data_IF_837711572784
#
_entry.id   IF_837711572784
#
_cell.length_a   1.000
_cell.length_b   1.000
_cell.length_c   1.000
_cell.angle_alpha   90.00
_cell.angle_beta   90.00
_cell.angle_gamma   90.00
#
_symmetry.space_group_name_H-M   'P 1'
#
loop_
_entity.id
_entity.type
_entity.pdbx_description
1 polymer ?
#
# COMPACT_ATOMS: atom_id res chain seq x y z
N UNK A 1 38.87 -40.27 -1.53
CA UNK A 1 38.27 -39.16 -1.78
C UNK A 1 37.97 -39.10 -3.14
N UNK A 2 36.60 -38.95 -3.10
CA UNK A 2 35.97 -38.67 -4.88
C UNK A 2 34.13 -38.95 -5.07
N UNK A 3 33.62 -39.74 -3.72
CA UNK A 3 32.06 -40.22 -3.64
C UNK A 3 31.27 -39.25 -3.18
N UNK A 4 31.70 -38.40 -1.75
CA UNK A 4 31.17 -37.39 -0.86
C UNK A 4 30.10 -36.53 -1.59
N UNK A 5 30.32 -35.90 -2.61
CA UNK A 5 30.49 -34.25 -2.96
C UNK A 5 29.16 -34.32 -4.44
N UNK A 6 28.34 -35.74 -4.48
CA UNK A 6 27.21 -35.91 -5.42
C UNK A 6 25.79 -35.67 -4.90
N UNK A 7 25.76 -35.38 -3.43
CA UNK A 7 24.37 -35.41 -2.77
C UNK A 7 23.84 -33.88 -2.46
N UNK A 8 24.35 -32.96 -2.75
CA UNK A 8 24.29 -31.61 -2.84
C UNK A 8 23.83 -30.88 -3.47
N UNK A 9 23.14 -31.67 -4.64
CA UNK A 9 22.80 -30.44 -5.84
C UNK A 9 21.19 -31.18 -5.72
N UNK A 10 20.56 -31.20 -4.91
CA UNK A 10 19.26 -31.98 -5.08
C UNK A 10 18.19 -30.94 -4.44
N UNK A 11 18.60 -29.75 -3.68
CA UNK A 11 17.36 -29.19 -2.69
C UNK A 11 16.84 -27.89 -3.16
N UNK A 12 17.64 -27.12 -4.59
CA UNK A 12 17.05 -25.87 -5.25
C UNK A 12 16.06 -25.66 -5.54
N UNK A 13 14.78 -26.56 -5.70
CA UNK A 13 13.53 -25.60 -6.41
C UNK A 13 12.90 -25.87 -4.78
N UNK A 14 13.40 -24.55 -4.63
CA UNK A 14 12.50 -23.83 -3.78
C UNK A 14 11.36 -22.77 -4.96
N UNK A 15 10.55 -23.23 -5.42
CA UNK A 15 9.76 -22.50 -6.22
C UNK A 15 8.72 -21.83 -5.26
N UNK A 16 9.21 -20.74 -5.35
CA UNK A 16 8.45 -19.45 -4.64
C UNK A 16 6.76 -19.45 -5.17
N UNK A 17 6.17 -20.72 -4.24
CA UNK A 17 5.13 -20.46 -4.58
C UNK A 17 4.42 -18.88 -4.31
N UNK A 18 4.26 -18.00 -5.28
CA UNK A 18 3.75 -16.76 -4.80
C UNK A 18 1.91 -17.21 -4.45
N UNK A 19 2.00 -17.71 -3.36
CA UNK A 19 0.96 -17.87 -2.49
C UNK A 19 -0.19 -16.77 -2.52
N UNK A 20 -0.95 -16.57 -3.17
CA UNK A 20 -2.28 -15.41 -3.60
C UNK A 20 -2.97 -16.00 -2.01
N UNK A 21 -3.20 -14.35 -1.72
CA UNK A 21 -3.57 -13.41 -0.24
C UNK A 21 -5.03 -14.28 -0.14
N UNK A 22 -4.62 -14.76 0.90
CA UNK A 22 -6.08 -14.85 1.49
C UNK A 22 -7.03 -14.28 1.53
N UNK A 23 -8.27 -14.80 1.70
CA UNK A 23 -9.75 -13.53 2.03
C UNK A 23 -9.37 -12.53 2.77
N UNK A 24 -8.48 -12.88 4.19
CA UNK A 24 -8.40 -12.24 5.21
C UNK A 24 -7.30 -11.40 5.08
N UNK A 25 -5.80 -11.92 4.34
CA UNK A 25 -5.07 -10.73 3.87
C UNK A 25 -5.85 -9.53 2.83
N UNK A 26 -6.55 -10.37 1.92
CA UNK A 26 -6.92 -9.08 1.06
C UNK A 26 -7.57 -8.67 1.50
N UNK A 27 -8.46 -8.19 2.12
CA UNK A 27 -9.06 -7.82 3.08
C UNK A 27 -8.68 -6.48 4.26
N UNK A 28 -7.26 -7.18 4.62
CA UNK A 28 -6.57 -6.43 5.51
C UNK A 28 -5.65 -5.16 4.56
N UNK A 29 -4.92 -5.89 3.30
CA UNK A 29 -4.70 -4.93 2.09
C UNK A 29 -5.48 -4.03 2.08
N UNK A 30 -6.89 -4.09 1.25
CA UNK A 30 -7.52 -3.10 0.65
C UNK A 30 -7.62 -2.33 2.26
N UNK A 31 -7.86 -2.85 3.33
CA UNK A 31 -8.41 -1.56 4.42
C UNK A 31 -7.20 -0.77 4.19
N UNK A 32 -6.11 -1.07 4.62
CA UNK A 32 -4.61 -0.36 4.74
C UNK A 32 -4.77 0.59 3.71
N UNK A 33 -5.26 0.22 2.14
CA UNK A 33 -4.48 0.96 1.04
C UNK A 33 -6.22 1.50 1.40
N UNK A 34 -6.97 1.79 1.82
CA UNK A 34 -7.65 2.55 1.78
C UNK A 34 -7.70 3.66 2.80
N UNK A 35 -7.23 3.12 3.30
CA UNK A 35 -6.69 4.14 4.43
C UNK A 35 -5.75 5.55 4.03
N UNK A 36 -4.68 5.08 3.56
CA UNK A 36 -3.85 5.41 2.67
C UNK A 36 -4.56 6.76 1.48
N UNK A 37 -5.59 6.16 0.67
CA UNK A 37 -6.04 6.84 -0.15
C UNK A 37 -6.77 7.71 0.71
N UNK A 38 -7.59 7.68 1.88
CA UNK A 38 -8.37 8.70 2.97
C UNK A 38 -7.89 9.76 2.52
N UNK A 39 -6.43 9.67 3.22
CA UNK A 39 -5.25 10.89 3.71
C UNK A 39 -5.16 11.42 2.37
N UNK A 40 -4.79 10.81 1.17
CA UNK A 40 -4.65 11.44 -0.30
C UNK A 40 -5.89 12.27 -0.59
N UNK A 41 -6.73 11.41 -1.02
CA UNK A 41 -8.12 12.17 -0.83
C UNK A 41 -8.25 13.82 -0.20
N UNK A 42 -7.93 13.58 1.18
CA UNK A 42 -8.30 14.82 2.15
C UNK A 42 -7.18 16.14 1.58
N UNK A 43 -5.72 15.58 1.50
CA UNK A 43 -4.33 16.10 0.98
C UNK A 43 -5.05 17.24 -0.12
N UNK A 44 -5.39 16.61 -1.36
CA UNK A 44 -6.12 16.83 -2.60
C UNK A 44 -7.18 17.66 -2.22
N UNK A 45 -8.06 17.64 -1.83
CA UNK A 45 -9.58 18.22 -1.61
C UNK A 45 -9.20 19.37 -0.72
N UNK A 46 -8.44 19.45 -0.08
CA UNK A 46 -8.69 20.43 1.21
C UNK A 46 -7.14 21.13 1.92
N UNK A 47 -6.18 20.30 1.33
CA UNK A 47 -4.98 20.79 1.34
C UNK A 47 -4.67 21.26 -0.16
N UNK A 48 -4.99 21.85 -1.23
CA UNK A 48 -4.31 21.57 -2.76
C UNK A 48 -3.28 20.96 -2.80
N UNK A 49 -3.03 20.03 -2.41
CA UNK A 49 -1.87 19.19 -2.76
C UNK A 49 -2.35 17.63 -3.61
N UNK A 50 -2.07 18.20 -4.93
CA UNK A 50 -2.56 17.15 -6.44
C UNK A 50 -1.82 15.35 -6.44
N UNK A 51 -2.66 14.84 -6.39
CA UNK A 51 -2.30 13.84 -6.28
C UNK A 51 -2.10 13.00 -7.62
N UNK A 52 -0.98 12.10 -7.74
CA UNK A 52 -1.17 11.32 -9.20
C UNK A 52 -2.17 9.88 -9.30
N UNK A 53 -2.92 9.79 -9.22
CA UNK A 53 -3.59 8.18 -8.84
C UNK A 53 -3.06 6.87 -9.66
N UNK A 54 -1.81 7.03 -10.52
CA UNK A 54 -1.42 6.62 -11.01
C UNK A 54 -0.25 5.93 -10.24
N UNK A 55 0.55 6.86 -9.72
CA UNK A 55 1.64 6.86 -8.89
C UNK A 55 0.98 6.01 -7.48
N UNK A 56 -0.29 6.74 -7.54
CA UNK A 56 -0.68 6.20 -6.05
C UNK A 56 -0.71 4.50 -5.84
N UNK A 57 -1.07 4.21 -7.20
CA UNK A 57 -1.79 2.72 -7.41
C UNK A 57 0.05 1.74 -7.48
N UNK A 58 1.25 2.64 -7.81
CA UNK A 58 2.31 1.83 -7.39
C UNK A 58 2.39 2.12 -6.24
N UNK A 59 2.42 3.21 -5.49
CA UNK A 59 2.95 3.01 -4.39
C UNK A 59 1.89 2.49 -3.30
N UNK A 60 0.89 2.21 -3.45
CA UNK A 60 0.30 1.11 -2.90
C UNK A 60 0.66 -0.32 -2.90
N UNK A 61 1.31 -1.45 -3.85
CA UNK A 61 1.66 -1.81 -3.91
C UNK A 61 3.29 -1.95 -3.31
N UNK A 62 4.22 -0.83 -3.08
CA UNK A 62 5.34 -0.59 -2.15
C UNK A 62 4.95 -0.96 -0.52
N UNK A 63 3.69 -0.02 -0.19
CA UNK A 63 3.21 -0.29 0.85
C UNK A 63 2.88 -1.22 1.61
N UNK A 64 2.06 -2.30 0.59
CA UNK A 64 1.72 -3.37 1.34
C UNK A 64 2.54 -4.30 1.32
N UNK A 65 3.32 -3.84 0.42
CA UNK A 65 4.46 -5.25 0.89
C UNK A 65 5.94 -4.33 1.84
N UNK A 66 5.89 -3.23 2.09
CA UNK A 66 6.34 -3.12 3.65
C UNK A 66 5.67 -3.24 4.50
N UNK A 67 4.56 -3.76 4.87
CA UNK A 67 4.03 -4.71 5.89
C UNK A 67 3.89 -5.95 5.59
N UNK A 68 4.41 -6.57 4.82
CA UNK A 68 5.05 -7.59 4.91
C UNK A 68 3.78 -8.67 3.62
N UNK A 69 3.26 -7.98 3.22
CA UNK A 69 2.26 -8.94 2.21
C UNK A 69 3.39 -8.29 0.65
N UNK A 70 3.48 -10.08 -0.04
CA UNK A 70 3.97 -10.59 -0.69
C UNK A 70 3.23 -10.49 -2.37
N UNK A 71 2.06 -10.11 -2.26
CA UNK A 71 1.39 -9.31 -3.51
C UNK A 71 0.30 -8.14 -2.97
N UNK A 72 0.02 -7.56 -4.11
CA UNK A 72 -1.71 -6.94 -4.02
C UNK A 72 -2.36 -7.72 -4.85
N UNK A 73 -2.72 -8.88 -5.78
CA UNK A 73 -3.18 -9.54 -7.37
C UNK A 73 -4.32 -10.10 -6.10
N UNK A 74 -5.59 -9.26 -7.21
CA UNK A 74 -6.97 -10.26 -6.50
C UNK A 74 -7.29 -9.04 -5.51
N UNK A 75 -7.15 -8.35 -5.18
CA UNK A 75 -7.91 -7.41 -4.37
C UNK A 75 -8.65 -6.27 -5.04
N UNK A 76 -9.75 -6.05 -4.37
CA UNK A 76 -10.61 -4.84 -4.75
C UNK A 76 -10.71 -3.77 -4.83
N UNK A 77 -10.24 -3.20 -6.19
CA UNK A 77 -9.88 -1.90 -6.10
C UNK A 77 -11.20 -0.92 -6.11
N UNK A 78 -12.47 -1.12 -6.32
CA UNK A 78 -13.92 -0.49 -5.87
C UNK A 78 -14.29 -0.65 -4.67
N UNK A 79 -13.44 -1.92 -3.29
CA UNK A 79 -13.85 -1.90 -2.39
C UNK A 79 -12.51 -0.69 -1.87
N UNK A 80 -11.50 -0.87 -2.51
CA UNK A 80 -10.27 0.41 -1.89
C UNK A 80 -10.93 1.73 -1.72
N UNK A 81 -11.47 2.32 -3.29
CA UNK A 81 -12.04 3.39 -2.92
C UNK A 81 -12.93 3.68 -2.30
N UNK A 82 -14.36 3.30 -2.43
CA UNK A 82 -15.41 2.71 -1.59
C UNK A 82 -15.07 3.25 0.10
N UNK A 83 -14.13 2.63 0.17
CA UNK A 83 -13.85 2.90 1.88
C UNK A 83 -13.13 4.14 1.80
N UNK A 84 -12.28 4.21 1.07
CA UNK A 84 -11.38 5.78 1.29
C UNK A 84 -11.77 6.36 1.24
N UNK A 85 -13.27 7.13 0.44
CA UNK A 85 -13.97 8.16 0.60
C UNK A 85 -14.82 7.75 1.52
N UNK A 86 -15.26 6.69 2.50
CA UNK A 86 -15.96 6.60 3.62
C UNK A 86 -14.87 7.16 4.90
N UNK A 87 -13.99 7.15 4.53
CA UNK A 87 -12.55 7.30 5.39
C UNK A 87 -12.60 8.45 5.56
N UNK A 88 -12.50 9.42 3.99
CA UNK A 88 -12.33 10.32 3.83
C UNK A 88 -13.58 11.46 4.71
N UNK A 89 -14.72 10.94 4.18
CA UNK A 89 -16.01 11.62 5.07
C UNK A 89 -15.57 11.73 7.02
N UNK A 90 -15.48 10.34 7.69
CA UNK A 90 -14.77 10.44 9.08
C UNK A 90 -13.95 11.67 8.98
N UNK A 91 -12.68 11.50 8.52
CA UNK A 91 -11.74 12.68 8.44
C UNK A 91 -11.85 14.19 8.44
N UNK A 92 -13.01 14.31 7.36
CA UNK A 92 -13.17 15.38 7.20
C UNK A 92 -14.18 16.26 8.06
N UNK A 93 -14.92 15.14 9.29
CA UNK A 93 -15.90 15.54 10.40
C UNK A 93 -14.60 15.95 11.40
N UNK A 94 -14.04 15.16 11.32
CA UNK A 94 -12.68 15.03 12.77
C UNK A 94 -11.88 16.99 12.54
N UNK A 95 -11.55 17.12 11.59
CA UNK A 95 -10.39 17.71 10.72
C UNK A 95 -11.27 18.60 9.55
N UNK A 96 -12.43 19.53 9.86
CA UNK A 96 -13.01 20.38 8.64
C UNK A 96 -12.52 21.58 8.37
N UNK A 97 -11.33 21.93 8.33
CA UNK A 97 -10.21 23.01 7.68
C UNK A 97 -9.44 22.71 7.44
N UNK A 98 -8.99 21.79 7.15
CA UNK A 98 -7.06 21.30 6.73
C UNK A 98 -6.44 20.93 7.58
N UNK A 99 -6.86 20.64 9.38
CA UNK A 99 -5.61 20.74 10.03
C UNK A 99 -5.09 19.45 10.37
N UNK A 100 -5.15 18.27 9.50
CA UNK A 100 -4.62 17.75 8.85
C UNK A 100 -3.53 17.44 7.90
N UNK A 101 -3.65 18.56 7.48
CA UNK A 101 -2.85 18.48 5.79
C UNK A 101 -1.41 18.64 6.02
N UNK A 102 -0.45 19.17 7.00
CA UNK A 102 0.56 19.17 7.37
C UNK A 102 1.06 17.68 7.94
N UNK A 103 0.23 16.95 8.57
CA UNK A 103 0.58 15.72 9.23
C UNK A 103 0.17 14.39 8.14
N UNK A 104 -0.62 14.26 7.81
CA UNK A 104 -1.01 13.47 5.95
C UNK A 104 0.14 13.87 5.25
N UNK A 105 0.77 15.19 4.82
CA UNK A 105 1.82 15.10 3.60
C UNK A 105 3.09 14.70 4.30
N UNK A 106 3.36 14.31 5.84
CA UNK A 106 4.10 14.19 6.50
C UNK A 106 3.93 12.23 6.59
N UNK A 107 3.33 11.69 6.89
CA UNK A 107 2.76 10.49 6.92
C UNK A 107 3.28 9.79 5.64
N UNK A 108 2.56 10.75 4.39
CA UNK A 108 2.30 10.21 2.84
C UNK A 108 3.87 10.24 2.36
N UNK A 109 4.78 11.25 2.80
CA UNK A 109 6.32 11.11 2.55
C UNK A 109 7.29 10.25 3.36
N UNK A 110 6.87 10.02 4.68
CA UNK A 110 7.46 9.10 5.45
C UNK A 110 7.39 7.51 5.38
N UNK A 111 6.07 7.35 4.93
CA UNK A 111 5.53 5.92 5.04
C UNK A 111 5.81 5.53 2.90
N UNK A 112 5.99 6.35 2.51
CA UNK A 112 6.44 6.47 1.12
C UNK A 112 7.63 6.86 0.63
N UNK A 113 8.80 7.05 1.14
CA UNK A 113 9.94 7.48 0.96
C UNK A 113 10.03 7.58 -0.19
N UNK A 114 9.72 6.46 -1.03
CA UNK A 114 9.77 6.68 -2.50
C UNK A 114 8.98 7.13 -3.49
N UNK A 115 7.88 8.19 -3.35
CA UNK A 115 7.36 9.36 -3.87
C UNK A 115 8.16 10.52 -3.67
N UNK A 116 9.48 10.74 -3.04
CA UNK A 116 10.26 11.51 -3.87
C UNK A 116 11.09 11.25 -4.75
N UNK A 117 10.61 11.25 -6.02
CA UNK A 117 11.40 11.63 -7.06
C UNK A 117 10.04 12.35 -8.23
N UNK A 118 9.59 13.69 -8.06
CA UNK A 118 9.13 14.15 -9.37
C UNK A 118 8.99 15.60 -8.88
N UNK A 119 9.65 16.74 -8.58
CA UNK A 119 9.61 18.33 -8.49
C UNK A 119 9.34 18.51 -9.08
#
# INVERSE_FOLDING_TARGET
MKKFILMLLLISNATLATESLTKAEKGAVELLLAEAASKLIYLERDCDKPIDKNKFKELARLKAFSEGYMTVEGISWDRVERKAHQGYGVLKTEAPLGQFCQQYQNDIKGNYRFLKETS
#
